data_IF_752977197385
#
_entry.id   IF_752977197385
#
_cell.length_a   1.000
_cell.length_b   1.000
_cell.length_c   1.000
_cell.angle_alpha   90.00
_cell.angle_beta   90.00
_cell.angle_gamma   90.00
#
_symmetry.space_group_name_H-M   'P 1'
#
loop_
_entity.id
_entity.type
_entity.pdbx_description
1 polymer ?
#
# COMPACT_ATOMS: atom_id res chain seq x y z
N UNK A 1 -17.16 -15.36 -11.69
CA UNK A 1 -15.89 -14.48 -11.09
C UNK A 1 -14.77 -15.44 -12.00
N UNK A 2 -13.96 -14.96 -12.39
CA UNK A 2 -12.76 -15.14 -13.11
C UNK A 2 -11.60 -15.32 -12.55
N UNK A 3 -11.55 -16.05 -11.42
CA UNK A 3 -10.17 -15.44 -10.03
C UNK A 3 -9.22 -15.36 -11.14
N UNK A 4 -8.35 -16.35 -11.68
CA UNK A 4 -7.25 -16.51 -12.82
C UNK A 4 -7.15 -14.53 -12.84
N UNK A 5 -8.24 -13.93 -13.60
CA UNK A 5 -7.88 -12.67 -14.11
C UNK A 5 -8.24 -11.68 -13.44
N UNK A 6 -8.50 -11.61 -12.39
CA UNK A 6 -8.69 -11.25 -11.17
C UNK A 6 -7.29 -11.00 -10.40
N UNK A 7 -6.12 -12.18 -10.49
CA UNK A 7 -5.03 -12.12 -10.09
C UNK A 7 -3.40 -11.67 -10.94
N UNK A 8 -4.41 -11.75 -12.21
CA UNK A 8 -3.40 -11.09 -13.29
C UNK A 8 -3.39 -9.42 -13.29
N UNK A 9 -4.47 -9.22 -13.15
CA UNK A 9 -4.58 -7.80 -13.04
C UNK A 9 -4.35 -7.25 -11.81
N UNK A 10 -4.32 -7.54 -10.60
CA UNK A 10 -3.69 -7.62 -8.96
C UNK A 10 -2.01 -7.45 -9.55
N UNK A 11 -2.05 -8.44 -10.28
CA UNK A 11 -0.25 -8.53 -10.26
C UNK A 11 0.09 -7.59 -11.12
N UNK A 12 -0.61 -6.65 -12.01
CA UNK A 12 -0.17 -5.82 -13.22
C UNK A 12 0.04 -4.37 -11.73
N UNK A 13 -1.01 -3.98 -11.03
CA UNK A 13 -1.42 -3.01 -10.35
C UNK A 13 -0.16 -3.03 -9.12
N UNK A 14 0.13 -4.06 -8.70
CA UNK A 14 1.25 -4.06 -7.53
C UNK A 14 2.65 -3.65 -8.42
N UNK A 15 2.95 -4.45 -9.49
CA UNK A 15 3.67 -3.78 -9.98
C UNK A 15 3.77 -2.19 -10.37
N UNK A 16 2.73 -1.56 -10.73
CA UNK A 16 2.75 -0.54 -10.99
C UNK A 16 2.79 0.58 -9.75
N UNK A 17 2.25 0.19 -8.36
CA UNK A 17 2.77 0.83 -7.71
C UNK A 17 4.24 0.91 -6.71
N UNK A 18 4.34 -0.88 -6.81
CA UNK A 18 6.01 -0.55 -6.36
C UNK A 18 6.83 0.11 -7.49
N UNK A 19 6.93 0.28 -8.90
CA UNK A 19 7.12 1.25 -9.53
C UNK A 19 6.95 2.60 -9.07
N UNK A 20 5.86 3.17 -9.14
CA UNK A 20 5.54 4.48 -8.33
C UNK A 20 6.21 4.91 -7.01
N UNK A 21 6.76 3.92 -6.03
CA UNK A 21 7.33 4.02 -4.91
C UNK A 21 8.76 4.82 -5.26
N UNK A 22 9.54 3.51 -6.30
CA UNK A 22 10.53 3.60 -6.06
C UNK A 22 10.95 4.52 -7.14
N UNK A 23 10.29 5.20 -8.27
CA UNK A 23 10.37 6.04 -8.69
C UNK A 23 10.50 7.42 -8.32
N UNK A 24 9.40 7.86 -6.81
CA UNK A 24 8.83 9.08 -6.49
C UNK A 24 10.48 9.11 -4.95
N UNK A 25 10.64 7.75 -4.36
CA UNK A 25 11.62 7.94 -3.40
C UNK A 25 12.56 8.85 -3.12
N UNK A 26 13.27 9.05 -4.57
CA UNK A 26 14.62 9.89 -4.93
C UNK A 26 13.91 11.02 -4.86
N UNK A 27 12.33 11.50 -5.23
CA UNK A 27 12.10 12.82 -5.59
C UNK A 27 11.39 13.72 -4.19
N UNK A 28 11.28 13.10 -2.96
CA UNK A 28 11.18 13.43 -2.20
C UNK A 28 12.11 14.08 -0.76
N UNK A 29 11.54 15.27 -0.43
CA UNK A 29 11.98 16.37 0.55
C UNK A 29 12.77 16.11 1.62
N UNK A 30 12.08 15.05 1.92
CA UNK A 30 12.52 14.54 3.58
C UNK A 30 12.46 13.06 3.71
N UNK A 31 13.59 12.84 4.97
CA UNK A 31 14.33 11.52 4.63
C UNK A 31 12.78 10.49 5.79
N UNK A 32 12.85 10.52 5.96
CA UNK A 32 11.42 10.02 6.51
C UNK A 32 9.87 9.97 5.44
N UNK A 33 10.09 10.78 4.81
CA UNK A 33 9.33 10.09 3.41
C UNK A 33 9.87 9.52 2.50
N UNK A 34 11.08 9.41 2.06
CA UNK A 34 11.97 8.85 1.36
C UNK A 34 11.65 7.37 2.40
N UNK A 35 12.64 7.09 3.02
CA UNK A 35 12.70 5.98 4.20
C UNK A 35 11.16 5.07 4.07
N UNK A 36 9.81 5.75 3.81
CA UNK A 36 8.64 5.29 3.83
C UNK A 36 7.80 4.66 2.59
N UNK A 37 8.68 5.22 1.43
CA UNK A 37 8.62 5.28 0.27
C UNK A 37 8.73 3.82 -0.17
N UNK A 38 10.28 3.67 0.42
CA UNK A 38 11.46 2.36 -0.01
C UNK A 38 10.92 1.28 0.82
N UNK A 39 10.61 1.51 2.25
CA UNK A 39 9.39 0.59 2.84
C UNK A 39 8.71 -0.30 2.38
N UNK A 40 7.89 0.80 1.67
CA UNK A 40 6.29 0.48 0.94
C UNK A 40 6.65 -0.29 -0.32
N UNK A 41 7.78 0.49 -1.56
CA UNK A 41 8.21 -0.27 -2.15
C UNK A 41 8.76 -2.26 -2.25
N UNK A 42 9.18 -2.33 -0.78
CA UNK A 42 9.82 -3.76 -0.28
C UNK A 42 8.56 -4.08 -0.25
N UNK A 43 7.36 -3.59 0.88
CA UNK A 43 5.91 -4.42 0.90
C UNK A 43 5.00 -4.63 -0.32
N UNK A 44 5.29 -3.66 -1.57
CA UNK A 44 4.61 -3.95 -2.85
C UNK A 44 5.19 -5.79 -3.48
N UNK A 45 6.35 -5.66 -3.49
CA UNK A 45 7.28 -7.22 -3.58
C UNK A 45 6.68 -7.94 -3.12
N UNK A 46 6.14 -7.96 -1.84
CA UNK A 46 5.53 -9.24 -0.93
C UNK A 46 4.57 -9.49 -1.51
N UNK A 47 3.52 -8.28 -1.63
CA UNK A 47 2.02 -8.65 -2.29
C UNK A 47 2.12 -9.11 -3.65
N UNK A 48 3.13 -8.65 -4.73
CA UNK A 48 3.89 -9.45 -5.95
C UNK A 48 4.04 -10.80 -5.57
N UNK A 49 4.69 -10.98 -4.68
CA UNK A 49 4.98 -12.60 -4.43
C UNK A 49 4.05 -13.79 -4.42
N UNK A 50 3.20 -12.80 -3.08
CA UNK A 50 1.62 -13.81 -2.63
C UNK A 50 1.14 -13.74 -3.74
N UNK A 51 0.97 -13.08 -4.45
CA UNK A 51 -0.39 -12.86 -5.54
C UNK A 51 0.41 -14.05 -6.57
N UNK A 52 1.45 -14.45 -7.29
CA UNK A 52 2.19 -14.94 -7.68
C UNK A 52 2.36 -16.27 -7.22
N UNK A 53 1.99 -16.23 -5.83
CA UNK A 53 2.02 -17.78 -5.05
C UNK A 53 0.58 -18.38 -5.18
N UNK A 54 -0.48 -17.40 -5.82
CA UNK A 54 -1.94 -17.85 -5.88
C UNK A 54 -1.98 -18.12 -7.63
N UNK A 55 -1.32 -18.04 -8.48
CA UNK A 55 -1.46 -18.04 -9.33
C UNK A 55 -0.60 -19.51 -9.71
N UNK A 56 0.40 -19.35 -9.46
CA UNK A 56 0.98 -21.03 -9.44
C UNK A 56 0.32 -21.64 -8.81
N UNK A 57 -0.70 -21.63 -7.76
CA UNK A 57 -1.22 -22.68 -7.14
C UNK A 57 -2.54 -23.31 -8.20
N UNK A 58 -3.13 -22.14 -8.48
CA UNK A 58 -3.90 -22.41 -9.64
C UNK A 58 -3.57 -23.17 -11.23
N UNK A 59 -2.43 -22.96 -11.48
CA UNK A 59 -1.53 -23.69 -12.67
C UNK A 59 -1.64 -25.18 -12.22
N UNK A 60 -1.32 -25.15 -10.72
CA UNK A 60 -1.20 -26.83 -10.56
C UNK A 60 -2.39 -27.56 -10.07
N UNK A 61 -3.49 -26.75 -9.88
CA UNK A 61 -4.48 -27.49 -9.62
C UNK A 61 -5.16 -27.36 -8.00
N UNK A 62 -4.21 -26.35 -6.96
CA UNK A 62 -3.69 -26.47 -6.11
C UNK A 62 -4.96 -25.61 -5.45
N UNK A 63 -5.49 -25.41 -3.80
CA UNK A 63 -5.85 -24.90 -2.92
C UNK A 63 -5.02 -23.23 -3.18
N UNK A 64 -5.84 -22.16 -2.80
CA UNK A 64 -5.39 -21.09 -2.78
C UNK A 64 -3.88 -21.17 -1.42
N UNK A 65 -2.77 -20.54 -1.72
CA UNK A 65 -1.96 -20.54 -0.71
C UNK A 65 -1.81 -19.62 0.43
N UNK A 66 -2.84 -19.37 1.40
CA UNK A 66 -3.55 -19.05 2.31
C UNK A 66 -2.54 -18.96 3.95
N UNK A 67 -1.68 -19.94 3.81
CA UNK A 67 -0.65 -19.92 4.62
C UNK A 67 0.29 -19.15 4.75
N UNK A 68 0.76 -18.36 3.37
CA UNK A 68 1.78 -17.25 3.04
C UNK A 68 1.09 -16.23 3.49
N UNK A 69 -0.24 -16.03 3.08
CA UNK A 69 -0.80 -14.38 3.25
C UNK A 69 -0.68 -14.75 5.49
N UNK A 70 -0.68 -15.89 6.19
CA UNK A 70 -1.07 -15.61 7.39
C UNK A 70 0.28 -15.49 8.06
N UNK A 71 1.43 -15.91 7.53
CA UNK A 71 3.27 -15.61 7.82
C UNK A 71 3.65 -14.07 7.27
N UNK A 72 3.02 -13.67 6.53
CA UNK A 72 3.04 -11.99 6.19
C UNK A 72 2.87 -11.50 7.21
N UNK A 73 1.17 -11.82 7.63
CA UNK A 73 0.51 -10.82 8.64
C UNK A 73 0.94 -11.51 9.97
N UNK A 74 2.07 -12.06 10.29
CA UNK A 74 2.55 -12.60 11.53
C UNK A 74 3.71 -12.06 11.77
N UNK A 75 4.72 -11.44 10.55
CA UNK A 75 5.87 -11.11 10.39
C UNK A 75 5.64 -9.38 10.68
N UNK A 76 4.47 -8.69 10.44
CA UNK A 76 3.64 -7.53 10.26
C UNK A 76 4.08 -6.65 8.96
N UNK A 77 3.72 -5.18 8.92
CA UNK A 77 4.20 -4.47 8.26
C UNK A 77 4.82 -3.41 8.66
N UNK A 78 5.72 -2.59 7.62
CA UNK A 78 5.77 -1.22 8.50
C UNK A 78 4.87 -0.28 8.16
N UNK A 79 4.07 -0.28 7.45
CA UNK A 79 2.98 0.38 7.30
C UNK A 79 1.84 0.38 8.38
N UNK A 80 1.68 -0.62 9.12
CA UNK A 80 1.39 -1.17 10.02
C UNK A 80 1.77 -0.24 11.62
N UNK A 81 3.25 -0.61 10.93
CA UNK A 81 4.02 0.59 12.35
C UNK A 81 3.93 1.43 12.51
N UNK A 82 4.28 2.43 11.05
CA UNK A 82 4.43 3.80 11.06
C UNK A 82 3.24 4.43 11.11
N UNK A 83 1.63 4.09 10.87
CA UNK A 83 0.90 4.92 10.91
C UNK A 83 0.45 5.09 12.33
N UNK A 84 1.29 4.47 13.58
CA UNK A 84 0.76 4.93 14.94
C UNK A 84 2.10 5.52 15.39
N UNK A 85 3.00 5.87 14.27
CA UNK A 85 3.83 7.28 15.25
C UNK A 85 3.68 8.22 15.06
N UNK A 86 3.82 9.05 16.45
CA UNK A 86 3.86 10.32 16.06
C UNK A 86 4.93 10.62 15.24
N UNK A 87 4.57 11.92 14.20
CA UNK A 87 5.14 13.07 13.43
C UNK A 87 5.28 14.01 14.40
N UNK A 88 6.51 14.37 14.52
CA UNK A 88 7.57 15.61 15.01
C UNK A 88 7.22 16.74 14.36
N UNK A 89 6.28 17.97 14.41
CA UNK A 89 6.32 19.11 13.71
C UNK A 89 7.45 19.62 12.35
N UNK A 90 8.55 19.72 12.98
CA UNK A 90 9.65 20.00 11.95
C UNK A 90 9.82 19.01 11.12
N UNK A 91 9.45 17.80 10.99
CA UNK A 91 9.29 16.76 9.74
C UNK A 91 8.42 17.09 9.14
N UNK A 92 6.75 17.29 9.74
CA UNK A 92 5.68 17.55 9.10
C UNK A 92 6.06 19.02 7.95
N UNK A 93 6.60 19.79 8.84
CA UNK A 93 7.21 21.15 7.79
C UNK A 93 7.38 20.46 6.69
N UNK A 94 8.80 19.86 6.87
CA UNK A 94 9.38 19.11 5.42
C UNK A 94 8.72 18.57 4.86
N UNK A 95 7.59 18.09 5.17
CA UNK A 95 7.38 17.45 3.96
C UNK A 95 6.24 18.12 3.47
N UNK A 96 5.59 19.14 3.11
CA UNK A 96 4.94 20.04 2.32
C UNK A 96 5.69 20.41 1.07
N UNK A 97 6.58 20.31 1.02
CA UNK A 97 6.61 20.28 -0.71
C UNK A 97 6.14 18.71 -0.78
N UNK A 98 6.23 18.00 -0.25
CA UNK A 98 5.72 16.50 -0.74
C UNK A 98 4.28 16.31 -0.91
N UNK A 99 3.57 17.00 -0.78
CA UNK A 99 1.66 17.04 -0.96
C UNK A 99 1.25 16.37 -2.28
N UNK A 100 1.49 16.77 -2.86
CA UNK A 100 1.21 16.00 -3.99
C UNK A 100 1.19 14.78 -4.09
N UNK A 101 2.70 14.17 -3.99
CA UNK A 101 3.27 12.66 -4.00
C UNK A 101 2.32 12.09 -3.26
N UNK A 102 2.74 12.63 -1.71
CA UNK A 102 1.72 11.94 -0.48
C UNK A 102 -0.08 11.65 -1.29
N UNK A 103 -0.40 12.96 -1.53
CA UNK A 103 -1.76 12.36 -1.87
C UNK A 103 -1.62 11.59 -3.22
N UNK A 104 -1.01 11.47 -3.89
CA UNK A 104 -0.99 10.32 -5.08
C UNK A 104 -0.74 9.02 -4.48
N UNK A 105 0.09 8.71 -3.29
CA UNK A 105 0.13 7.55 -2.87
C UNK A 105 -1.19 7.30 -2.06
N UNK A 106 -1.61 7.68 -1.71
CA UNK A 106 -2.88 7.30 -0.79
C UNK A 106 -4.35 6.74 -1.54
N UNK A 107 -4.33 7.66 -2.72
CA UNK A 107 -5.47 7.60 -3.69
C UNK A 107 -4.82 6.13 -4.56
N UNK A 108 -3.54 6.07 -5.10
CA UNK A 108 -3.31 4.88 -5.49
C UNK A 108 -3.58 3.80 -4.63
N UNK A 109 -3.46 3.51 -3.16
CA UNK A 109 -4.10 2.18 -2.17
C UNK A 109 -4.94 2.32 -1.93
N UNK A 110 -6.04 3.48 -1.98
CA UNK A 110 -7.23 3.29 -1.99
C UNK A 110 -7.94 2.54 -3.07
N UNK A 111 -7.76 2.86 -4.29
CA UNK A 111 -8.59 2.15 -5.73
C UNK A 111 -8.15 1.14 -5.37
N UNK A 112 -6.86 0.24 -4.83
CA UNK A 112 -6.24 -0.67 -4.90
C UNK A 112 -7.14 -1.56 -3.95
N UNK A 113 -7.24 -0.99 -2.37
CA UNK A 113 -7.82 -1.54 -1.37
C UNK A 113 -9.40 -1.57 -1.45
N UNK A 114 -10.10 -0.79 -2.63
CA UNK A 114 -11.55 -0.81 -2.97
C UNK A 114 -11.72 -2.22 -4.22
N UNK A 115 -10.68 -1.83 -5.27
CA UNK A 115 -10.85 -3.44 -6.03
C UNK A 115 -10.55 -4.63 -5.75
N UNK A 116 -10.00 -5.01 -4.31
CA UNK A 116 -9.72 -6.10 -3.54
C UNK A 116 -10.74 -6.39 -2.98
N UNK A 117 -11.52 -5.23 -2.21
CA UNK A 117 -12.66 -5.43 -0.91
C UNK A 117 -14.04 -5.84 -2.13
N UNK A 118 -14.01 -5.39 -3.59
CA UNK A 118 -15.02 -5.39 -4.00
C UNK A 118 -14.77 -6.92 -4.58
N UNK A 119 -13.68 -7.22 -5.35
CA UNK A 119 -13.31 -8.53 -5.67
C UNK A 119 -13.77 -9.89 -4.54
N UNK A 120 -12.85 -9.26 -3.36
CA UNK A 120 -13.69 -10.42 -1.98
C UNK A 120 -14.85 -10.66 -1.68
N UNK A 121 -15.80 -9.39 -2.41
CA UNK A 121 -17.70 -9.64 -1.87
C UNK A 121 -17.44 -10.91 -2.44
N UNK A 122 -17.28 -11.03 -4.26
CA UNK A 122 -17.59 -11.67 -4.97
C UNK A 122 -16.84 -13.10 -4.96
N UNK A 123 -16.08 -13.30 -4.12
CA UNK A 123 -15.55 -14.74 -3.89
C UNK A 123 -15.65 -15.20 -2.86
N UNK A 124 -15.58 -16.37 -3.04
CA UNK A 124 -15.95 -17.63 -2.00
C UNK A 124 -15.01 -18.07 -1.88
N UNK A 125 -14.87 -19.02 -0.18
CA UNK A 125 -13.78 -19.68 0.56
C UNK A 125 -12.28 -18.88 0.78
N UNK A 126 -11.53 -19.79 0.38
CA UNK A 126 -9.99 -19.39 0.49
C UNK A 126 -9.47 -18.29 -0.67
N UNK A 127 -10.30 -18.05 -1.64
CA UNK A 127 -9.88 -16.79 -2.29
C UNK A 127 -10.37 -15.61 -2.22
N UNK A 128 -12.01 -15.55 -1.38
CA UNK A 128 -12.03 -14.45 -0.49
C UNK A 128 -11.11 -13.90 1.03
N UNK A 129 -10.75 -15.24 1.15
CA UNK A 129 -9.60 -14.91 2.39
C UNK A 129 -8.47 -13.92 2.05
N UNK A 130 -7.96 -14.67 0.46
CA UNK A 130 -6.70 -13.80 -0.12
C UNK A 130 -6.87 -12.88 -0.18
N UNK A 131 -8.16 -12.65 -0.69
CA UNK A 131 -8.54 -11.02 -1.04
C UNK A 131 -8.67 -9.89 -0.03
N UNK A 132 -9.54 -10.77 1.21
CA UNK A 132 -9.72 -9.87 2.03
C UNK A 132 -8.05 -9.19 2.68
N UNK A 133 -7.38 -10.31 2.92
CA UNK A 133 -6.08 -10.05 3.16
C UNK A 133 -5.30 -8.98 2.31
N UNK A 134 -5.23 -8.54 1.06
CA UNK A 134 -4.78 -8.10 0.13
C UNK A 134 -5.53 -6.78 0.53
N UNK A 135 -6.79 -6.78 0.61
CA UNK A 135 -7.47 -5.38 0.61
C UNK A 135 -7.51 -4.55 2.52
N UNK A 136 -6.82 -5.73 3.21
CA UNK A 136 -6.69 -5.23 4.55
C UNK A 136 -5.17 -4.81 4.31
N UNK A 137 -4.30 -5.31 3.54
CA UNK A 137 -2.87 -4.38 3.57
C UNK A 137 -2.79 -3.15 3.26
N UNK A 138 -3.25 -3.41 1.90
CA UNK A 138 -3.69 -1.92 0.63
C UNK A 138 -4.63 -0.74 2.06
N UNK A 139 -5.00 -1.14 2.78
CA UNK A 139 -5.96 0.32 3.11
C UNK A 139 -4.81 0.50 4.48
N UNK A 140 -3.51 -0.43 5.04
CA UNK A 140 -2.89 0.10 5.63
C UNK A 140 -2.04 0.71 5.23
N UNK A 141 -1.57 1.02 3.72
CA UNK A 141 -1.05 1.61 3.54
C UNK A 141 -1.53 3.08 3.10
N UNK A 142 -2.68 2.75 2.69
CA UNK A 142 -3.96 4.17 2.64
C UNK A 142 -3.63 4.86 3.87
N UNK A 143 -4.14 4.10 4.93
CA UNK A 143 -4.05 5.23 6.39
C UNK A 143 -2.34 5.50 6.91
N UNK A 144 -1.29 4.78 6.29
CA UNK A 144 -0.11 5.45 6.39
C UNK A 144 -0.03 6.56 5.73
N UNK A 145 -0.34 6.62 4.24
CA UNK A 145 -0.52 8.02 3.54
C UNK A 145 -1.02 9.09 3.67
N UNK A 146 -2.18 8.88 3.57
CA UNK A 146 -3.09 9.64 4.29
C UNK A 146 -2.78 10.42 5.55
N UNK A 147 -2.35 10.07 6.39
CA UNK A 147 -2.02 10.04 8.22
C UNK A 147 -0.11 11.25 7.64
N UNK A 148 0.67 10.46 7.11
CA UNK A 148 1.77 11.55 6.26
C UNK A 148 1.09 12.61 5.80
N UNK A 149 -0.15 12.54 4.77
CA UNK A 149 -0.46 14.14 3.94
C UNK A 149 -0.62 14.99 4.94
N UNK A 150 -1.98 14.48 5.46
CA UNK A 150 -2.74 15.00 6.86
C UNK A 150 -1.66 16.24 7.81
N UNK A 151 -0.70 15.28 8.32
CA UNK A 151 -0.18 15.67 9.08
C UNK A 151 0.61 17.53 8.49
N UNK A 152 1.21 16.88 7.19
CA UNK A 152 2.10 17.88 6.28
C UNK A 152 1.05 19.12 6.17
N UNK A 153 -0.04 19.19 5.48
CA UNK A 153 -1.10 19.15 5.20
C UNK A 153 -1.28 20.60 6.17
N UNK A 154 -1.87 19.87 7.37
CA UNK A 154 -2.05 20.81 9.11
C UNK A 154 -1.03 22.20 8.93
N UNK A 155 0.42 21.60 8.66
CA UNK A 155 1.07 22.54 8.32
C UNK A 155 1.83 23.74 7.11
N UNK A 156 1.23 23.52 6.12
CA UNK A 156 0.72 24.31 5.19
C UNK A 156 -0.12 24.76 5.49
N UNK A 157 -1.31 24.33 6.02
CA UNK A 157 -2.54 25.69 6.62
C UNK A 157 -2.46 26.28 7.27
N UNK A 158 -1.33 26.17 8.10
CA UNK A 158 -0.88 27.03 9.44
C UNK A 158 0.32 28.32 8.81
N UNK A 159 1.19 28.20 7.44
CA UNK A 159 2.24 28.88 6.58
C UNK A 159 1.30 30.28 6.51
N UNK A 160 1.70 31.52 6.66
CA UNK A 160 1.13 32.57 6.60
C UNK A 160 1.65 32.91 4.79
N UNK A 161 0.24 33.25 4.09
CA UNK A 161 0.11 33.37 2.78
C UNK A 161 0.60 34.67 2.36
N UNK A 162 1.33 34.92 1.35
CA UNK A 162 1.80 35.81 1.03
C UNK A 162 3.20 36.47 1.62
N UNK A 163 4.34 36.25 1.20
CA UNK A 163 5.09 37.43 1.54
C UNK A 163 5.45 38.35 -0.06
#
# INVERSE_FOLDING_TARGET
>A
MDIRKIYEYALQREYEGKRFFEENAGRLSHAAAVGAFKNLAAEEQKHIEFIQSQIDALDKGQAPNVAMGLQLNQAGFFSQRAQTEAIDQTVAEAMVPDLPVLRMAYLIERDLAEFYAMAAAEAQGEARQVLDMLATWEHGHEKLFKYLHDKAFEQYAEMPWGG
#
